data_IF_811936919960
#
_entry.id   IF_811936919960
#
_cell.length_a   1.000
_cell.length_b   1.000
_cell.length_c   1.000
_cell.angle_alpha   90.00
_cell.angle_beta   90.00
_cell.angle_gamma   90.00
#
_symmetry.space_group_name_H-M   'P 1'
#
loop_
_entity.id
_entity.type
_entity.pdbx_description
1 polymer ?
#
# COMPACT_ATOMS: atom_id res chain seq x y z
N UNK A 1 -34.20 1.36 -9.65
CA UNK A 1 -32.48 1.45 -9.14
C UNK A 1 -31.68 0.38 -8.30
N UNK A 2 -31.10 0.02 -8.32
CA UNK A 2 -30.75 -2.14 -7.99
C UNK A 2 -29.88 -1.26 -6.96
N UNK A 3 -29.96 -2.42 -5.88
CA UNK A 3 -28.94 -2.22 -4.46
C UNK A 3 -27.27 -2.13 -5.35
N UNK A 4 -26.26 -0.98 -4.73
CA UNK A 4 -24.99 -1.10 -5.37
C UNK A 4 -24.16 -2.33 -5.18
N UNK A 5 -24.35 -3.04 -4.37
CA UNK A 5 -23.47 -4.88 -3.76
C UNK A 5 -24.40 -5.57 -5.18
N UNK A 6 -25.62 -5.24 -6.03
CA UNK A 6 -26.02 -6.26 -6.94
C UNK A 6 -25.25 -6.04 -8.03
N UNK A 7 -24.31 -4.61 -8.77
CA UNK A 7 -23.84 -4.75 -9.69
C UNK A 7 -22.30 -5.35 -9.31
N UNK A 8 -21.68 -5.34 -8.59
CA UNK A 8 -20.47 -5.62 -7.94
C UNK A 8 -20.41 -7.13 -8.37
N UNK A 9 -19.19 -7.60 -8.82
CA UNK A 9 -18.94 -9.35 -10.20
C UNK A 9 -18.02 -9.12 -8.64
N UNK A 10 -17.92 -10.39 -8.12
CA UNK A 10 -16.70 -10.80 -6.99
C UNK A 10 -16.17 -12.24 -7.87
N UNK A 11 -14.91 -12.09 -7.88
CA UNK A 11 -14.55 -13.47 -8.36
C UNK A 11 -13.60 -13.71 -7.70
N UNK A 12 -12.71 -15.33 -7.13
CA UNK A 12 -11.59 -15.82 -7.00
C UNK A 12 -10.43 -16.11 -8.20
N UNK A 13 -9.72 -15.63 -8.32
CA UNK A 13 -8.77 -15.40 -9.20
C UNK A 13 -7.89 -16.43 -9.16
N UNK A 14 -7.82 -16.34 -8.11
CA UNK A 14 -6.72 -17.86 -7.85
C UNK A 14 -7.06 -18.04 -6.35
N UNK A 15 -5.84 -19.03 -5.40
CA UNK A 15 -5.75 -18.53 -4.45
C UNK A 15 -5.19 -17.53 -3.47
N UNK A 16 -6.01 -16.75 -2.82
CA UNK A 16 -5.44 -15.74 -2.11
C UNK A 16 -5.65 -14.65 -2.61
N UNK A 17 -6.19 -14.54 -4.10
CA UNK A 17 -6.60 -13.48 -4.99
C UNK A 17 -8.13 -13.01 -5.31
N UNK A 18 -8.58 -11.83 -5.04
CA UNK A 18 -9.89 -11.93 -5.34
C UNK A 18 -9.77 -10.63 -6.04
N UNK A 19 -10.69 -10.48 -7.13
CA UNK A 19 -11.49 -9.76 -7.62
C UNK A 19 -13.31 -9.19 -7.38
N UNK A 20 -12.97 -7.91 -7.30
CA UNK A 20 -14.48 -7.38 -7.22
C UNK A 20 -14.33 -6.14 -8.09
N UNK A 21 -15.84 -6.68 -9.33
CA UNK A 21 -15.55 -5.87 -10.54
C UNK A 21 -17.54 -5.10 -10.90
N UNK A 22 -17.06 -3.70 -10.65
CA UNK A 22 -17.94 -2.66 -10.57
C UNK A 22 -18.07 -1.91 -12.39
N UNK A 23 -18.82 -2.56 -13.27
CA UNK A 23 -19.45 -2.03 -14.52
C UNK A 23 -20.05 -0.80 -14.15
N UNK A 24 -19.63 0.14 -14.60
CA UNK A 24 -20.04 2.23 -14.58
C UNK A 24 -20.73 2.06 -15.97
N UNK A 25 -21.48 3.28 -16.10
CA UNK A 25 -21.92 3.77 -17.36
C UNK A 25 -20.86 4.96 -18.11
N UNK A 26 -19.86 5.66 -16.65
CA UNK A 26 -18.68 6.37 -17.37
C UNK A 26 -18.30 5.46 -18.18
N UNK A 27 -17.90 6.54 -19.29
CA UNK A 27 -17.44 5.61 -20.55
C UNK A 27 -15.53 6.16 -20.28
N UNK A 28 -14.95 5.36 -21.08
CA UNK A 28 -13.32 5.37 -20.89
C UNK A 28 -12.78 5.59 -20.04
N UNK A 29 -12.84 5.67 -18.47
CA UNK A 29 -12.23 5.55 -17.67
C UNK A 29 -12.29 4.62 -16.02
N UNK A 30 -11.45 3.85 -16.08
CA UNK A 30 -11.24 2.81 -14.75
C UNK A 30 -10.51 3.34 -13.83
N UNK A 31 -10.67 3.01 -12.59
CA UNK A 31 -10.81 3.44 -11.02
C UNK A 31 -10.07 1.95 -11.01
N UNK A 32 -9.33 1.44 -10.00
CA UNK A 32 -8.33 0.68 -9.63
C UNK A 32 -8.15 0.95 -8.05
N UNK A 33 -8.53 0.23 -7.42
CA UNK A 33 -7.93 -0.18 -6.02
C UNK A 33 -7.48 -1.77 -5.83
N UNK A 34 -6.70 -2.01 -4.88
CA UNK A 34 -6.38 -2.98 -4.07
C UNK A 34 -5.83 -2.82 -2.67
N UNK A 35 -5.64 -3.99 -1.99
CA UNK A 35 -5.05 -4.09 -0.51
C UNK A 35 -4.36 -5.67 -0.51
N UNK A 36 -3.23 -5.61 0.08
CA UNK A 36 -2.92 -7.28 0.22
C UNK A 36 -2.65 -6.78 2.02
N UNK A 37 -2.47 -7.87 2.92
CA UNK A 37 -1.84 -7.93 4.02
C UNK A 37 -0.48 -7.29 4.06
N UNK A 38 0.35 -6.46 5.27
CA UNK A 38 1.55 -6.82 5.45
C UNK A 38 1.43 -4.88 6.12
N UNK A 39 0.63 -4.36 6.96
CA UNK A 39 0.68 -3.31 7.64
C UNK A 39 1.92 -3.29 8.79
N UNK A 40 1.76 -1.88 9.28
CA UNK A 40 2.90 -1.42 10.90
C UNK A 40 2.43 -2.42 11.77
N UNK A 41 1.52 -2.71 11.71
CA UNK A 41 1.11 -4.79 12.92
C UNK A 41 2.02 -5.97 12.48
N UNK A 42 2.72 -5.87 11.26
CA UNK A 42 3.38 -7.13 11.20
C UNK A 42 4.82 -6.71 11.83
N UNK A 43 5.19 -5.45 11.78
CA UNK A 43 6.28 -5.02 12.46
C UNK A 43 6.88 -4.62 13.66
N UNK A 44 5.47 -4.45 14.38
CA UNK A 44 5.08 -3.62 15.66
C UNK A 44 6.37 -3.80 16.68
N UNK A 45 6.99 -5.16 16.45
CA UNK A 45 7.98 -5.51 17.26
C UNK A 45 9.80 -5.68 16.91
N UNK A 46 9.04 -4.99 16.04
CA UNK A 46 10.58 -4.57 15.40
C UNK A 46 10.62 -2.89 15.15
N UNK A 47 10.75 -2.72 13.45
CA UNK A 47 10.50 -1.52 13.02
C UNK A 47 9.51 -0.58 12.42
N UNK A 48 8.30 -0.21 12.93
CA UNK A 48 6.99 -0.26 12.58
C UNK A 48 6.79 1.04 11.57
N UNK A 49 7.58 1.61 10.97
CA UNK A 49 8.05 2.12 9.98
C UNK A 49 8.42 1.54 8.62
N UNK A 50 8.95 0.07 8.98
CA UNK A 50 9.27 -0.36 7.73
C UNK A 50 8.27 -0.57 6.50
N UNK A 51 6.76 -1.11 6.95
CA UNK A 51 5.50 -0.97 5.44
C UNK A 51 5.33 0.19 4.78
N UNK A 52 5.41 1.34 5.79
CA UNK A 52 5.30 2.56 5.14
C UNK A 52 6.44 3.08 4.44
N UNK A 53 7.13 2.90 4.48
CA UNK A 53 8.47 2.84 3.56
C UNK A 53 8.59 1.82 2.55
N UNK A 54 8.36 0.72 2.58
CA UNK A 54 8.20 -0.29 1.63
C UNK A 54 7.10 0.51 0.79
N UNK A 55 6.36 0.78 1.14
CA UNK A 55 5.04 1.23 0.33
C UNK A 55 5.33 1.82 -0.60
N UNK A 56 5.73 2.98 0.14
CA UNK A 56 6.08 4.39 -0.54
C UNK A 56 7.10 4.54 -1.49
N UNK A 57 8.36 3.29 -1.58
CA UNK A 57 9.07 2.99 -2.60
C UNK A 57 8.84 2.54 -3.78
N UNK A 58 7.72 1.37 -3.89
CA UNK A 58 7.10 1.02 -5.29
C UNK A 58 6.87 1.49 -6.32
N UNK A 59 7.16 2.86 -6.45
CA UNK A 59 6.90 3.70 -7.62
C UNK A 59 8.64 4.37 -7.25
N UNK A 60 9.31 4.08 -7.10
CA UNK A 60 11.03 4.52 -6.71
C UNK A 60 11.86 3.69 -8.04
N UNK A 61 11.10 2.63 -8.48
CA UNK A 61 11.87 1.90 -9.00
C UNK A 61 12.12 0.46 -9.13
N UNK A 62 11.39 -0.38 -10.09
CA UNK A 62 11.30 -2.00 -10.35
C UNK A 62 13.13 -2.19 -10.61
N UNK A 63 13.40 -3.66 -11.07
CA UNK A 63 14.50 -4.53 -11.72
C UNK A 63 14.54 -4.70 -12.97
N UNK A 64 13.58 -3.52 -13.83
CA UNK A 64 13.21 -3.35 -15.17
C UNK A 64 13.34 -1.93 -15.29
N UNK A 65 12.84 -1.07 -14.44
CA UNK A 65 12.54 -0.10 -15.25
C UNK A 65 12.69 1.27 -13.42
N UNK A 66 13.93 2.37 -14.26
CA UNK A 66 13.88 3.80 -13.20
C UNK A 66 12.30 4.06 -12.68
N UNK A 67 12.86 4.90 -11.69
CA UNK A 67 11.15 5.99 -11.37
C UNK A 67 10.90 6.84 -12.16
N UNK A 68 11.97 7.29 -13.39
CA UNK A 68 11.54 8.34 -14.21
C UNK A 68 10.75 7.61 -15.65
N UNK A 69 11.23 6.12 -15.64
CA UNK A 69 10.68 5.22 -16.90
C UNK A 69 9.24 4.85 -16.11
N UNK A 70 8.93 4.92 -14.95
CA UNK A 70 7.71 4.61 -14.28
C UNK A 70 6.71 5.88 -14.39
N UNK A 71 7.43 6.72 -14.71
CA UNK A 71 6.44 8.40 -15.15
C UNK A 71 6.01 8.46 -15.66
N UNK A 72 7.54 8.25 -16.70
CA UNK A 72 7.10 8.30 -18.39
C UNK A 72 5.95 7.15 -18.78
N UNK A 73 6.01 6.36 -18.20
CA UNK A 73 4.85 5.47 -18.76
C UNK A 73 3.48 5.62 -17.86
N UNK A 74 3.60 6.02 -17.07
CA UNK A 74 1.94 6.40 -16.45
C UNK A 74 1.52 7.96 -17.20
N UNK A 75 2.56 8.86 -16.98
CA UNK A 75 2.21 10.18 -17.86
C UNK A 75 1.81 9.91 -19.25
N UNK A 76 2.25 9.36 -19.84
CA UNK A 76 2.43 9.23 -21.36
C UNK A 76 1.14 8.75 -21.54
N UNK A 77 0.30 8.06 -20.78
CA UNK A 77 -1.05 7.43 -21.31
C UNK A 77 -2.11 7.93 -20.34
N UNK A 78 -2.03 9.03 -19.30
CA UNK A 78 -2.67 9.75 -18.35
C UNK A 78 -3.01 8.95 -17.46
N UNK A 79 -2.06 8.11 -16.63
CA UNK A 79 -2.67 6.76 -15.23
C UNK A 79 -1.81 7.38 -14.37
N UNK A 80 -2.27 7.00 -13.64
CA UNK A 80 -1.95 7.48 -11.90
C UNK A 80 -1.94 5.95 -11.24
N UNK A 81 -0.84 5.72 -10.59
CA UNK A 81 -0.86 4.64 -9.75
C UNK A 81 -0.09 5.19 -8.41
N UNK A 82 -0.75 4.84 -6.93
CA UNK A 82 -0.33 5.50 -5.72
C UNK A 82 -0.51 4.33 -4.86
N UNK A 83 0.44 3.85 -3.60
CA UNK A 83 0.86 3.01 -3.00
C UNK A 83 0.54 3.35 -1.48
N UNK A 84 0.21 3.15 -0.58
CA UNK A 84 -0.12 3.78 0.84
C UNK A 84 0.03 2.12 1.79
N UNK A 85 0.28 2.31 3.32
CA UNK A 85 0.21 1.42 4.20
C UNK A 85 -0.41 1.99 5.52
N UNK A 86 -1.48 1.11 5.96
CA UNK A 86 -2.36 0.97 7.04
C UNK A 86 -1.36 0.36 8.44
N UNK A 87 -2.33 0.43 9.46
CA UNK A 87 -2.02 -0.48 10.08
C UNK A 87 -1.66 -1.92 9.85
N UNK A 88 -2.77 -2.32 9.05
CA UNK A 88 -2.66 -3.41 8.91
C UNK A 88 -2.72 -4.15 7.00
N UNK A 89 -2.60 -3.49 6.61
CA UNK A 89 -2.60 -3.51 4.42
C UNK A 89 -1.61 -2.81 4.42
N UNK A 90 -0.91 -2.84 3.15
CA UNK A 90 -0.39 -1.96 2.04
C UNK A 90 -1.60 -2.26 1.04
N UNK A 91 -1.76 -0.69 0.72
CA UNK A 91 -2.71 -0.40 -0.63
C UNK A 91 -2.16 0.43 -1.51
N UNK A 92 -3.18 0.09 -2.74
CA UNK A 92 -2.87 0.92 -3.87
C UNK A 92 -3.95 1.42 -4.43
N UNK A 93 -3.71 2.47 -5.34
CA UNK A 93 -4.97 3.13 -6.24
C UNK A 93 -4.31 3.55 -7.20
N UNK A 94 -5.64 3.68 -8.41
CA UNK A 94 -4.85 4.37 -9.25
C UNK A 94 -6.27 4.47 -10.56
N UNK A 95 -5.89 5.51 -11.80
CA UNK A 95 -6.65 5.06 -12.37
C UNK A 95 -6.23 5.33 -14.12
N UNK A 96 -6.83 4.75 -15.28
CA UNK A 96 -6.15 4.95 -16.60
C UNK A 96 -7.73 4.88 -17.48
N UNK A 97 -7.62 5.03 -18.45
CA UNK A 97 -7.89 5.04 -19.80
C UNK A 97 -8.42 3.37 -19.94
N UNK A 98 -9.18 3.14 -20.40
CA UNK A 98 -9.28 1.62 -21.21
C UNK A 98 -8.63 1.30 -21.75
N UNK A 99 -8.57 2.00 -22.70
CA UNK A 99 -7.55 1.34 -23.63
C UNK A 99 -5.68 1.29 -23.12
N UNK A 100 -5.51 1.57 -21.94
CA UNK A 100 -4.26 1.41 -21.30
C UNK A 100 -4.24 0.34 -19.86
N UNK A 101 -5.58 -0.25 -20.18
CA UNK A 101 -5.91 -1.22 -18.87
C UNK A 101 -4.72 -1.30 -18.93
N UNK A 102 -4.12 -2.90 -19.57
CA UNK A 102 -3.23 -4.13 -19.96
C UNK A 102 -2.09 -2.92 -19.31
N UNK A 103 -1.71 -2.24 -20.00
CA UNK A 103 -0.21 -1.76 -19.55
C UNK A 103 -0.45 -1.29 -17.83
N UNK A 104 -1.27 -0.61 -17.32
CA UNK A 104 -1.43 -0.34 -16.04
C UNK A 104 -1.38 -1.51 -15.34
N UNK A 105 -1.73 -2.26 -15.49
CA UNK A 105 -2.19 -3.59 -14.74
C UNK A 105 -0.67 -4.26 -14.66
N UNK A 106 0.04 -4.19 -15.84
CA UNK A 106 1.12 -5.26 -16.16
C UNK A 106 2.11 -4.31 -15.27
N UNK A 107 2.67 -2.52 -15.05
CA UNK A 107 2.65 -1.70 -14.34
C UNK A 107 2.92 -2.10 -12.44
N UNK A 108 1.66 -1.83 -12.64
CA UNK A 108 1.15 -2.64 -10.84
C UNK A 108 2.04 -3.64 -10.38
N UNK A 109 1.29 -4.47 -11.26
CA UNK A 109 2.23 -6.07 -10.97
C UNK A 109 3.94 -6.24 -10.55
N UNK A 110 4.73 -5.22 -12.21
CA UNK A 110 5.74 -5.52 -11.39
C UNK A 110 6.31 -4.37 -10.35
N UNK A 111 5.62 -3.57 -9.93
CA UNK A 111 5.92 -2.62 -8.81
C UNK A 111 5.81 -3.13 -8.03
N UNK A 112 4.40 -3.98 -7.88
CA UNK A 112 4.29 -4.94 -6.40
C UNK A 112 4.98 -5.96 -6.00
N UNK A 113 5.46 -6.81 -7.36
CA UNK A 113 6.38 -8.15 -7.39
C UNK A 113 7.86 -7.89 -7.41
N UNK A 114 8.23 -6.92 -8.11
CA UNK A 114 10.08 -6.66 -8.49
C UNK A 114 10.51 -5.04 -8.15
N UNK A 115 10.41 -4.86 -7.04
CA UNK A 115 10.47 -3.53 -6.42
C UNK A 115 12.16 -3.58 -6.31
N UNK A 116 12.50 -2.55 -6.67
CA UNK A 116 13.71 -2.50 -6.54
C UNK A 116 14.76 -1.82 -5.10
N UNK A 117 14.18 -1.33 -4.56
CA UNK A 117 14.61 -0.76 -2.93
C UNK A 117 15.42 -0.20 -2.65
N UNK A 118 16.31 0.49 -4.15
CA UNK A 118 17.66 1.47 -4.28
C UNK A 118 17.86 1.92 -3.36
N UNK A 119 19.37 2.12 -3.04
CA UNK A 119 19.83 2.91 -1.14
C UNK A 119 19.44 4.00 -1.97
N UNK A 120 19.91 4.83 -3.09
CA UNK A 120 19.49 6.61 -3.56
C UNK A 120 18.32 6.63 -3.51
N UNK A 121 17.55 6.35 -3.87
CA UNK A 121 15.96 6.32 -3.81
C UNK A 121 15.11 6.25 -2.18
N UNK A 122 15.76 5.46 -1.33
CA UNK A 122 15.40 5.21 -0.17
C UNK A 122 16.28 6.45 1.00
N UNK A 123 17.36 7.01 0.32
CA UNK A 123 18.43 7.74 1.31
C UNK A 123 17.42 9.32 0.79
N UNK A 124 16.99 9.29 -0.33
CA UNK A 124 16.15 10.88 -0.80
C UNK A 124 14.45 10.84 -0.23
N UNK A 125 14.07 9.39 -0.13
CA UNK A 125 12.81 9.52 0.63
C UNK A 125 12.63 9.68 1.87
N UNK A 126 13.57 9.22 2.74
CA UNK A 126 13.55 9.40 4.05
C UNK A 126 14.24 10.73 4.29
N UNK A 127 15.38 11.66 3.63
CA UNK A 127 15.29 12.97 3.90
C UNK A 127 13.74 14.22 3.47
N UNK A 128 13.33 13.31 2.39
CA UNK A 128 12.03 14.17 2.37
C UNK A 128 10.79 13.66 3.37
N UNK A 129 11.20 12.78 4.11
CA UNK A 129 9.98 12.44 5.40
C UNK A 129 10.09 12.93 6.43
N UNK A 130 11.63 12.90 6.74
CA UNK A 130 12.00 13.58 8.07
C UNK A 130 11.88 14.91 7.89
N UNK A 131 12.94 15.95 6.76
CA UNK A 131 11.98 16.82 6.89
C UNK A 131 10.56 17.39 6.85
N UNK A 132 10.14 16.41 6.46
CA UNK A 132 7.91 16.67 6.22
C UNK A 132 8.35 16.54 8.26
N UNK A 133 8.35 15.61 9.12
CA UNK A 133 8.40 15.42 10.60
C UNK A 133 9.27 16.20 11.39
N UNK A 134 10.33 17.34 10.68
CA UNK A 134 10.80 18.15 11.31
C UNK A 134 9.65 19.94 11.66
N UNK A 135 9.12 20.10 10.10
CA UNK A 135 8.20 20.98 10.04
C UNK A 135 6.80 20.77 10.98
N UNK A 136 6.31 19.44 11.43
CA UNK A 136 5.49 18.70 11.98
C UNK A 136 6.38 19.29 13.27
N UNK A 137 7.00 19.72 13.90
CA UNK A 137 7.14 19.21 15.74
C UNK A 137 7.01 20.79 16.31
N UNK A 138 6.54 22.56 15.04
CA UNK A 138 5.68 23.53 15.25
C UNK A 138 4.25 23.10 14.91
N UNK A 139 3.57 21.99 14.90
CA UNK A 139 2.33 22.24 15.12
C UNK A 139 1.82 21.92 16.28
N UNK A 140 1.13 22.44 17.10
CA UNK A 140 0.58 22.47 18.40
C UNK A 140 -0.63 21.74 18.42
N UNK A 141 -1.70 21.15 17.13
CA UNK A 141 -2.59 20.62 16.44
C UNK A 141 -1.72 18.96 16.47
N UNK A 142 -1.12 19.05 15.96
CA UNK A 142 -0.36 17.35 16.01
C UNK A 142 0.07 16.96 16.85
N UNK A 143 0.76 18.03 17.94
CA UNK A 143 1.66 17.31 19.05
C UNK A 143 0.89 17.19 19.69
N UNK A 144 0.02 17.94 20.25
CA UNK A 144 -1.32 17.19 21.30
C UNK A 144 -2.41 15.78 20.61
N UNK A 145 -2.46 15.83 19.18
CA UNK A 145 -3.22 14.62 18.63
C UNK A 145 -2.12 13.53 19.05
N UNK A 146 -1.29 13.73 18.74
CA UNK A 146 -0.02 12.65 19.57
C UNK A 146 0.03 12.45 20.62
N UNK A 147 0.52 13.65 21.39
CA UNK A 147 0.08 13.00 23.08
C UNK A 147 -1.18 12.61 23.69
N UNK A 148 -1.96 12.50 23.33
CA UNK A 148 -3.53 11.98 23.43
C UNK A 148 -3.33 10.69 23.01
N UNK A 149 -3.12 10.39 21.68
CA UNK A 149 -2.94 9.27 20.96
C UNK A 149 -1.81 8.08 22.26
N UNK A 150 -0.77 8.89 22.80
CA UNK A 150 0.25 8.19 23.53
C UNK A 150 -0.32 7.93 24.90
N UNK A 151 -1.11 8.74 25.52
CA UNK A 151 -1.69 8.66 26.62
C UNK A 151 -2.63 7.29 26.82
N UNK A 152 -3.80 7.24 25.45
CA UNK A 152 -4.93 6.60 25.05
C UNK A 152 -4.21 5.07 25.47
N UNK A 153 -3.38 4.56 24.06
CA UNK A 153 -2.73 3.74 24.04
C UNK A 153 -1.71 3.19 23.91
N UNK A 154 -1.18 1.99 24.82
CA UNK A 154 -0.14 1.11 25.00
C UNK A 154 0.63 1.00 23.57
N UNK A 155 2.07 0.76 24.07
CA UNK A 155 2.87 0.81 22.25
C UNK A 155 2.53 0.05 21.35
N UNK A 156 2.20 -1.28 21.82
CA UNK A 156 1.30 -2.43 20.70
C UNK A 156 0.31 -2.08 20.48
N UNK A 157 -0.49 -1.37 20.62
CA UNK A 157 -1.46 -1.19 20.23
C UNK A 157 -1.96 -0.26 19.10
N UNK A 158 -2.52 -0.47 17.93
CA UNK A 158 -2.15 -0.13 16.39
C UNK A 158 -2.49 1.27 16.19
N UNK A 159 -3.33 1.91 17.35
CA UNK A 159 -3.62 3.25 17.14
C UNK A 159 -2.28 4.51 18.14
N UNK A 160 -1.43 2.91 18.82
CA UNK A 160 -0.09 4.38 19.72
C UNK A 160 0.33 5.06 18.61
N UNK A 161 1.23 5.98 18.83
CA UNK A 161 1.67 6.73 17.96
C UNK A 161 2.70 7.46 18.69
N UNK A 162 4.33 6.93 18.20
CA UNK A 162 5.35 7.74 18.54
C UNK A 162 5.85 9.23 18.85
N UNK A 163 6.57 9.55 19.73
CA UNK A 163 7.03 11.07 19.40
C UNK A 163 7.50 11.51 18.14
N UNK A 164 7.53 12.62 17.65
CA UNK A 164 7.86 12.91 16.03
C UNK A 164 9.72 13.13 15.77
N UNK A 165 10.20 12.61 17.02
CA UNK A 165 12.07 12.32 17.92
C UNK A 165 11.85 11.06 17.28
N UNK A 166 11.19 9.96 17.90
CA UNK A 166 11.32 8.63 17.99
C UNK A 166 10.86 8.46 16.30
N UNK A 167 9.98 8.43 16.07
CA UNK A 167 9.56 8.33 14.69
C UNK A 167 10.35 8.80 13.26
N UNK A 168 11.54 10.39 13.15
CA UNK A 168 12.32 10.13 12.55
C UNK A 168 14.02 9.27 12.86
N UNK A 169 14.16 8.48 14.12
CA UNK A 169 14.89 7.89 14.55
C UNK A 169 15.05 6.54 14.09
N UNK A 170 13.37 6.09 14.07
CA UNK A 170 13.17 4.65 13.21
C UNK A 170 12.99 4.76 11.69
N UNK A 171 12.97 5.83 11.13
CA UNK A 171 12.88 6.40 9.83
C UNK A 171 14.38 6.27 9.21
N UNK A 172 15.37 6.93 10.19
CA UNK A 172 16.74 7.35 9.92
C UNK A 172 17.39 5.76 9.55
N UNK A 173 16.93 5.21 10.47
CA UNK A 173 17.87 3.33 10.54
C UNK A 173 17.09 2.25 9.74
N UNK A 174 15.63 2.24 9.20
CA UNK A 174 15.90 1.71 7.94
C UNK A 174 16.36 1.60 6.72
N UNK A 175 17.07 0.80 6.51
CA UNK A 175 17.90 0.27 5.19
C UNK A 175 17.11 -0.50 4.05
N UNK A 176 17.67 -0.70 2.94
CA UNK A 176 16.90 -1.45 2.07
C UNK A 176 16.74 -3.11 1.88
N UNK A 177 17.59 -3.60 2.43
CA UNK A 177 17.80 -4.88 2.99
C UNK A 177 16.57 -5.62 4.00
N UNK A 178 16.16 -4.52 5.04
CA UNK A 178 15.03 -4.59 5.80
C UNK A 178 13.77 -4.77 4.74
N UNK A 179 13.73 -3.48 4.02
CA UNK A 179 12.42 -3.12 2.89
C UNK A 179 12.37 -4.60 2.10
N UNK A 180 13.52 -4.99 1.45
CA UNK A 180 13.94 -6.62 0.85
C UNK A 180 12.68 -7.26 1.55
N UNK A 181 13.37 -7.99 2.93
CA UNK A 181 13.08 -8.57 3.79
C UNK A 181 11.61 -8.73 3.66
N UNK A 182 11.10 -7.74 4.35
CA UNK A 182 9.98 -7.50 4.93
C UNK A 182 9.17 -7.75 3.35
N UNK A 183 9.35 -7.80 2.29
CA UNK A 183 8.71 -7.23 1.03
C UNK A 183 8.80 -8.55 0.76
N UNK A 184 9.40 -9.38 0.79
CA UNK A 184 9.52 -10.83 0.22
C UNK A 184 8.55 -11.76 1.57
N UNK A 185 8.81 -11.22 2.88
CA UNK A 185 8.10 -12.00 3.77
C UNK A 185 6.63 -12.08 3.92
N UNK A 186 6.39 -10.47 3.30
CA UNK A 186 4.51 -10.68 3.62
C UNK A 186 4.04 -10.21 1.84
N UNK A 187 4.58 -9.88 0.86
CA UNK A 187 3.84 -9.35 -0.27
C UNK A 187 3.47 -10.57 -0.86
N UNK A 188 2.24 -11.28 -1.71
CA UNK A 188 2.13 -11.87 -2.35
C UNK A 188 0.60 -12.20 -2.42
N UNK A 189 0.28 -13.36 -3.18
CA UNK A 189 -1.22 -13.88 -3.06
C UNK A 189 -1.42 -14.48 -1.39
N UNK A 190 -2.81 -14.39 -1.23
CA UNK A 190 -3.06 -15.08 0.38
C UNK A 190 -4.09 -14.15 1.04
N UNK A 191 -3.85 -12.54 0.14
CA UNK A 191 -4.89 -11.77 0.95
C UNK A 191 -4.82 -10.48 -0.29
N UNK A 192 -4.90 -10.71 -1.46
CA UNK A 192 -4.43 -9.93 -2.16
C UNK A 192 -6.25 -9.50 -3.10
N UNK A 193 -6.64 -8.46 -2.73
CA UNK A 193 -7.84 -7.82 -3.18
C UNK A 193 -7.65 -7.10 -4.09
N UNK A 194 -8.29 -7.30 -5.44
CA UNK A 194 -8.05 -5.71 -6.26
C UNK A 194 -9.73 -5.70 -6.86
N UNK A 195 -9.89 -4.24 -6.79
CA UNK A 195 -11.39 -3.82 -6.71
C UNK A 195 -11.11 -2.78 -8.33
N UNK A 196 -11.81 -3.10 -9.28
CA UNK A 196 -12.20 -1.90 -10.38
C UNK A 196 -13.68 -1.60 -10.94
N UNK A 197 -14.14 -0.22 -11.17
CA UNK A 197 -14.98 0.23 -11.47
C UNK A 197 -14.86 1.50 -12.68
N UNK A 198 -15.88 1.34 -13.71
CA UNK A 198 -15.77 2.05 -14.81
C UNK A 198 -16.18 1.05 -16.06
N UNK A 199 -15.67 1.44 -17.23
CA UNK A 199 -15.97 0.77 -18.09
C UNK A 199 -14.98 -0.26 -18.80
N UNK A 200 -15.23 -1.30 -17.82
CA UNK A 200 -14.54 -2.63 -18.27
C UNK A 200 -15.62 -3.54 -17.92
N UNK A 201 -15.49 -4.79 -18.84
CA UNK A 201 -16.25 -6.15 -18.63
C UNK A 201 -15.61 -7.26 -17.68
N UNK A 202 -16.21 -7.39 -16.46
CA UNK A 202 -15.56 -8.47 -15.50
C UNK A 202 -14.41 -9.59 -16.10
N UNK A 203 -14.90 -10.40 -17.38
CA UNK A 203 -14.35 -11.52 -17.85
C UNK A 203 -12.97 -10.49 -18.46
N UNK A 204 -12.55 -9.53 -19.09
CA UNK A 204 -11.47 -9.15 -19.39
C UNK A 204 -10.61 -9.09 -18.48
N UNK A 205 -11.21 -8.43 -17.49
CA UNK A 205 -10.65 -7.52 -16.53
C UNK A 205 -9.61 -8.95 -15.54
N UNK A 206 -10.76 -9.71 -15.42
CA UNK A 206 -10.01 -11.15 -14.86
C UNK A 206 -9.11 -11.65 -15.20
N UNK A 207 -9.28 -11.90 -16.49
CA UNK A 207 -8.33 -12.30 -17.55
C UNK A 207 -6.66 -11.72 -17.25
N UNK A 208 -7.05 -10.37 -17.28
CA UNK A 208 -5.59 -9.60 -17.28
C UNK A 208 -5.03 -9.61 -15.54
N UNK A 209 -6.11 -9.94 -14.68
CA UNK A 209 -5.41 -10.16 -13.49
C UNK A 209 -5.01 -11.23 -13.33
N UNK A 210 -5.20 -12.25 -13.58
CA UNK A 210 -4.61 -13.65 -13.65
C UNK A 210 -3.57 -13.82 -14.32
N UNK A 211 -3.29 -12.94 -15.23
CA UNK A 211 -2.00 -13.13 -16.21
C UNK A 211 -0.99 -12.39 -15.49
N UNK A 212 -1.50 -11.37 -14.76
CA UNK A 212 -0.44 -10.60 -14.00
C UNK A 212 0.08 -11.25 -12.68
N UNK A 213 -0.95 -11.37 -12.02
CA UNK A 213 -0.84 -12.02 -10.59
C UNK A 213 -0.97 -13.38 -10.13
N UNK A 214 -1.50 -14.03 -10.98
CA UNK A 214 -1.98 -15.43 -10.73
C UNK A 214 -0.56 -16.23 -11.01
N UNK A 215 0.52 -16.16 -10.88
CA UNK A 215 1.57 -17.02 -10.87
C UNK A 215 2.27 -16.06 -9.58
N UNK A 216 2.12 -15.06 -8.63
CA UNK A 216 2.70 -14.53 -7.64
C UNK A 216 2.83 -15.77 -6.45
N UNK A 217 4.02 -15.55 -5.24
CA UNK A 217 4.13 -16.76 -4.58
C UNK A 217 3.00 -16.30 -3.78
N UNK A 218 2.24 -17.25 -2.90
CA UNK A 218 1.32 -17.52 -2.32
C UNK A 218 2.09 -16.71 -0.49
N UNK A 219 1.31 -16.28 0.13
CA UNK A 219 1.46 -15.87 1.70
C UNK A 219 0.75 -15.79 2.67
N UNK A 220 1.04 -16.45 3.34
CA UNK A 220 -0.18 -17.08 4.59
C UNK A 220 0.45 -15.65 5.59
N UNK A 221 -0.06 -14.74 5.47
CA UNK A 221 -0.28 -13.50 6.67
C UNK A 221 -1.28 -14.00 7.54
N UNK A 222 -1.35 -13.93 8.58
CA UNK A 222 -2.73 -13.98 9.65
C UNK A 222 -2.35 -12.06 10.08
N UNK A 223 -3.57 -11.96 10.00
CA UNK A 223 -4.07 -10.23 10.86
C UNK A 223 -3.47 -10.40 12.22
N UNK A 224 -2.42 -9.68 12.99
CA UNK A 224 -1.89 -9.94 14.18
C UNK A 224 -2.90 -9.65 15.26
N UNK A 225 -3.36 -9.93 16.14
CA UNK A 225 -4.16 -9.72 17.08
C UNK A 225 -3.60 -8.68 17.89
N UNK A 226 -4.94 -8.02 18.22
CA UNK A 226 -5.23 -6.54 19.54
C UNK A 226 -4.96 -7.01 20.76
N UNK A 227 -3.61 -7.24 21.03
CA UNK A 227 -3.52 -8.07 22.28
C UNK A 227 -4.04 -6.87 23.36
N UNK A 228 -3.51 -5.80 23.55
CA UNK A 228 -3.77 -4.54 24.39
C UNK A 228 -5.03 -3.59 23.94
N UNK A 229 -5.93 -3.48 25.16
CA UNK A 229 -7.20 -2.61 25.12
C UNK A 229 -6.41 -0.97 25.28
N UNK A 230 -6.97 -0.26 25.02
CA UNK A 230 -6.63 1.35 25.28
C UNK A 230 -6.82 1.63 27.07
N UNK A 231 -6.04 2.13 27.54
CA UNK A 231 -5.81 2.37 29.27
C UNK A 231 -7.30 2.88 29.40
N UNK A 232 -7.34 2.69 30.41
CA UNK A 232 -8.85 3.76 31.07
C UNK A 232 -8.07 5.09 31.08
N UNK A 233 -8.99 5.95 31.68
CA UNK A 233 -8.34 7.70 31.81
C UNK A 233 -7.90 7.46 33.20
N UNK A 234 -6.76 8.26 33.15
CA UNK A 234 -5.98 8.50 34.32
C UNK A 234 -6.78 9.82 34.66
N UNK A 235 -7.36 9.91 36.27
CA UNK A 235 -8.28 10.49 36.71
C UNK A 235 -7.35 11.72 37.42
#
# INVERSE_FOLDING_TARGET
MGIFSEQVKTRNIAEGLTTLVMPTGVKDVITISGSILGGSLHTITKNHKIPSIAAAMLDKGTELKDKYKISETLESVGAELNFSSTQYHTNFTGFCLKNNLKSVISLLAEQMQKPLFSNEELATLKTRIIGNLERQKEDTKKRATIGLLRALFPQTHPNYRETLEKSIQLISQVTSKELATFHKATYGLGSLNIVAAGDLQPQAFNALIQEAFGGWSLRQLELPPIIDKAKPPQK
#
